data_IF_255355342065
#
_entry.id   IF_255355342065
#
_cell.length_a   1.000
_cell.length_b   1.000
_cell.length_c   1.000
_cell.angle_alpha   90.00
_cell.angle_beta   90.00
_cell.angle_gamma   90.00
#
_symmetry.space_group_name_H-M   'P 1'
#
loop_
_entity.id
_entity.type
_entity.pdbx_description
1 polymer ?
#
# COMPACT_ATOMS: atom_id res chain seq x y z
N UNK A 1 -35.36 3.38 77.85
CA UNK A 1 -36.77 3.68 77.73
C UNK A 1 -37.56 3.84 76.53
N UNK A 2 -37.96 3.03 75.58
CA UNK A 2 -39.33 2.40 76.32
C UNK A 2 -40.20 2.26 74.63
N UNK A 3 -40.45 1.64 74.43
CA UNK A 3 -41.50 0.37 73.96
C UNK A 3 -42.51 1.17 72.92
N UNK A 4 -42.55 0.06 72.26
CA UNK A 4 -43.12 -1.19 71.94
C UNK A 4 -44.62 -1.17 70.84
N UNK A 5 -44.68 -2.25 69.99
CA UNK A 5 -46.13 -2.33 69.85
C UNK A 5 -46.69 -1.56 68.50
N UNK A 6 -47.70 -2.40 67.64
CA UNK A 6 -48.34 -3.31 67.11
C UNK A 6 -48.51 -3.33 65.82
N UNK A 7 -48.90 -4.12 64.95
CA UNK A 7 -50.15 -4.64 64.80
C UNK A 7 -50.28 -5.09 63.29
N UNK A 8 -50.29 -6.18 63.12
CA UNK A 8 -51.58 -7.40 61.85
C UNK A 8 -52.73 -6.26 60.77
N UNK A 9 -52.95 -6.55 59.80
CA UNK A 9 -53.73 -7.33 59.03
C UNK A 9 -53.88 -7.51 58.06
N UNK A 10 -54.08 -9.04 57.32
CA UNK A 10 -54.08 -9.31 56.39
C UNK A 10 -54.79 -8.60 55.33
N UNK A 11 -55.24 -8.24 53.87
CA UNK A 11 -55.72 -8.64 52.75
C UNK A 11 -55.31 -8.95 51.67
N UNK A 12 -55.89 -9.95 51.49
CA UNK A 12 -55.46 -10.59 49.93
C UNK A 12 -56.33 -9.88 49.05
N UNK A 13 -55.59 -9.90 47.89
CA UNK A 13 -56.23 -9.48 46.64
C UNK A 13 -54.89 -10.35 45.30
N UNK A 14 -56.07 -11.28 44.36
CA UNK A 14 -55.18 -11.95 43.03
C UNK A 14 -55.19 -11.30 42.14
N UNK A 15 -54.38 -11.18 41.84
CA UNK A 15 -54.16 -10.29 40.32
C UNK A 15 -53.29 -11.30 39.34
N UNK A 16 -54.03 -12.01 38.46
CA UNK A 16 -53.38 -12.63 37.36
C UNK A 16 -51.57 -12.12 36.69
N UNK A 17 -50.89 -12.83 37.08
CA UNK A 17 -49.55 -12.89 36.66
C UNK A 17 -49.31 -13.48 34.87
N UNK A 18 -49.28 -12.34 33.50
CA UNK A 18 -49.32 -13.05 32.55
C UNK A 18 -47.66 -13.30 32.27
N UNK A 19 -47.73 -14.53 32.51
CA UNK A 19 -46.13 -14.52 32.11
C UNK A 19 -45.60 -14.65 30.57
N UNK A 20 -44.54 -13.17 30.45
CA UNK A 20 -43.95 -13.06 29.36
C UNK A 20 -42.54 -13.70 29.26
N UNK A 21 -41.90 -14.90 28.58
CA UNK A 21 -41.23 -15.89 28.52
C UNK A 21 -40.16 -14.59 27.92
N UNK A 22 -38.81 -14.58 29.73
CA UNK A 22 -37.58 -14.07 29.61
C UNK A 22 -36.84 -14.68 28.89
N UNK A 23 -36.62 -14.62 27.54
CA UNK A 23 -35.61 -14.69 26.67
C UNK A 23 -34.34 -14.17 27.47
N UNK A 24 -33.44 -15.22 28.14
CA UNK A 24 -32.43 -14.86 28.51
C UNK A 24 -31.37 -13.84 27.52
N UNK A 25 -31.62 -12.85 27.93
CA UNK A 25 -30.21 -12.33 27.41
C UNK A 25 -28.20 -12.66 27.64
N UNK A 26 -28.55 -13.66 28.50
CA UNK A 26 -27.07 -14.22 28.91
C UNK A 26 -26.65 -15.43 27.82
N UNK A 27 -27.44 -16.02 26.47
CA UNK A 27 -27.02 -16.50 25.42
C UNK A 27 -26.44 -16.42 24.58
N UNK A 28 -26.95 -14.51 24.18
CA UNK A 28 -26.11 -13.65 23.37
C UNK A 28 -24.72 -13.17 23.42
N UNK A 29 -24.73 -13.39 24.79
CA UNK A 29 -22.91 -13.59 25.36
C UNK A 29 -22.20 -14.78 25.24
N UNK A 30 -22.54 -15.58 25.62
CA UNK A 30 -21.88 -17.16 25.43
C UNK A 30 -21.81 -17.45 24.08
N UNK A 31 -22.14 -16.84 22.89
CA UNK A 31 -21.57 -17.06 21.46
C UNK A 31 -21.09 -16.00 20.91
N UNK A 32 -20.60 -14.59 21.70
CA UNK A 32 -19.44 -13.81 21.72
C UNK A 32 -18.01 -14.61 21.95
N UNK A 33 -17.62 -15.49 22.98
CA UNK A 33 -16.75 -16.16 22.65
C UNK A 33 -16.27 -17.32 23.32
N UNK A 34 -16.50 -17.92 21.53
CA UNK A 34 -15.79 -18.77 21.54
C UNK A 34 -14.00 -18.92 21.05
N UNK A 35 -13.43 -19.10 21.54
CA UNK A 35 -11.91 -18.73 20.95
C UNK A 35 -11.68 -19.52 20.07
N UNK A 36 -11.34 -18.41 18.87
CA UNK A 36 -11.07 -18.21 17.59
C UNK A 36 -9.49 -19.88 17.47
N UNK A 37 -10.33 -21.01 17.61
CA UNK A 37 -9.02 -21.72 17.14
C UNK A 37 -8.04 -20.92 16.52
N UNK A 38 -6.40 -21.73 16.75
CA UNK A 38 -5.57 -20.94 15.78
C UNK A 38 -6.25 -22.16 14.27
N UNK A 39 -6.08 -21.29 13.70
CA UNK A 39 -6.80 -21.96 12.22
C UNK A 39 -5.30 -22.58 11.68
N UNK A 40 -5.82 -24.03 10.76
CA UNK A 40 -5.08 -25.04 10.72
C UNK A 40 -4.35 -24.58 9.66
N UNK A 41 -2.70 -24.30 9.27
CA UNK A 41 -2.35 -23.80 8.21
C UNK A 41 -2.63 -24.20 6.76
N UNK A 42 -3.58 -25.49 7.05
CA UNK A 42 -4.22 -26.16 5.97
C UNK A 42 -5.39 -25.26 5.31
N UNK A 43 -5.67 -24.30 5.99
CA UNK A 43 -7.34 -23.72 6.03
C UNK A 43 -7.14 -22.59 4.96
N UNK A 44 -5.72 -22.17 4.78
CA UNK A 44 -5.35 -20.95 3.44
C UNK A 44 -6.17 -21.50 2.64
N UNK A 45 -7.30 -20.33 2.40
CA UNK A 45 -8.72 -20.72 1.38
C UNK A 45 -7.87 -19.56 -0.12
N UNK A 46 -7.74 -20.73 -0.96
CA UNK A 46 -7.28 -19.77 -2.06
C UNK A 46 -8.48 -18.98 -2.31
N UNK A 47 -7.74 -17.40 -2.72
CA UNK A 47 -9.19 -16.63 -3.22
C UNK A 47 -9.85 -16.83 -4.51
N UNK A 48 -11.52 -16.83 -4.51
CA UNK A 48 -11.78 -16.77 -5.53
C UNK A 48 -11.01 -15.81 -6.36
N UNK A 49 -10.96 -16.29 -8.22
CA UNK A 49 -9.93 -15.03 -8.88
C UNK A 49 -10.90 -13.90 -9.08
N UNK A 50 -10.73 -12.87 -8.24
CA UNK A 50 -11.36 -12.08 -8.41
C UNK A 50 -11.30 -11.40 -10.23
N UNK A 51 -11.99 -11.76 -10.48
CA UNK A 51 -12.82 -11.87 -12.57
C UNK A 51 -13.21 -10.38 -12.29
N UNK A 52 -12.39 -9.74 -12.73
CA UNK A 52 -13.04 -8.04 -12.62
C UNK A 52 -13.54 -8.67 -14.36
N UNK A 53 -15.06 -8.19 -14.51
CA UNK A 53 -15.07 -8.56 -15.91
C UNK A 53 -16.36 -7.24 -16.28
N UNK A 54 -15.12 -6.62 -17.53
CA UNK A 54 -15.85 -5.55 -17.92
C UNK A 54 -14.32 -4.49 -17.92
N UNK A 55 -14.84 -3.14 -18.83
CA UNK A 55 -14.27 -2.58 -18.74
C UNK A 55 -14.27 -1.09 -17.38
N UNK A 56 -13.47 -1.02 -16.52
CA UNK A 56 -13.89 -0.03 -15.58
C UNK A 56 -13.33 1.59 -15.69
N UNK A 57 -14.36 2.29 -14.87
CA UNK A 57 -13.87 3.52 -15.34
C UNK A 57 -12.80 3.90 -14.32
N UNK A 58 -11.80 3.28 -13.93
CA UNK A 58 -10.88 3.45 -13.67
C UNK A 58 -10.67 4.94 -12.23
N UNK A 59 -9.87 5.15 -11.40
CA UNK A 59 -9.29 6.28 -10.06
C UNK A 59 -10.22 7.26 -10.33
N UNK A 60 -9.94 8.02 -11.58
CA UNK A 60 -10.32 9.13 -11.70
C UNK A 60 -9.39 10.06 -12.04
N UNK A 61 -8.85 11.24 -11.83
CA UNK A 61 -7.85 12.33 -11.66
C UNK A 61 -8.36 13.78 -10.15
N UNK A 62 -6.82 13.49 -9.56
CA UNK A 62 -7.33 14.35 -8.27
C UNK A 62 -6.40 15.70 -8.96
N UNK A 63 -7.15 16.84 -8.82
CA UNK A 63 -6.25 18.26 -9.62
C UNK A 63 -5.97 19.13 -8.35
N UNK A 64 -5.10 20.04 -8.79
CA UNK A 64 -4.51 20.48 -7.57
C UNK A 64 -4.07 22.09 -8.11
N UNK A 65 -4.44 22.75 -8.30
CA UNK A 65 -4.88 24.37 -8.87
C UNK A 65 -3.90 25.57 -7.97
N UNK A 66 -3.11 26.22 -8.72
CA UNK A 66 -2.54 27.23 -8.42
C UNK A 66 -2.99 28.58 -9.61
N UNK A 67 -3.48 29.62 -9.44
CA UNK A 67 -4.17 30.82 -10.23
C UNK A 67 -4.36 29.73 -11.49
N UNK A 68 -4.52 29.97 -12.59
CA UNK A 68 -4.87 29.20 -13.85
C UNK A 68 -3.89 27.76 -14.42
N UNK A 69 -2.87 27.04 -13.86
CA UNK A 69 -2.50 26.13 -13.71
C UNK A 69 -2.84 24.94 -13.17
N UNK A 70 -2.82 23.65 -13.90
CA UNK A 70 -3.49 22.70 -12.80
C UNK A 70 -2.47 21.75 -13.03
N UNK A 71 -1.78 20.73 -11.80
CA UNK A 71 -1.33 19.97 -11.63
C UNK A 71 -2.62 18.85 -11.46
N UNK A 72 -2.81 17.61 -12.41
CA UNK A 72 -3.53 16.29 -12.68
C UNK A 72 -2.78 15.02 -11.84
N UNK A 73 -3.26 14.62 -11.17
CA UNK A 73 -2.53 13.26 -9.98
C UNK A 73 -3.11 12.30 -9.83
N UNK A 74 -2.63 11.34 -11.01
CA UNK A 74 -3.32 10.05 -11.29
C UNK A 74 -2.87 9.26 -9.78
N UNK A 75 -3.90 8.47 -8.48
CA UNK A 75 -3.57 7.74 -8.21
C UNK A 75 -3.54 5.96 -8.36
N UNK A 76 -2.20 5.48 -8.22
CA UNK A 76 -1.39 4.11 -8.47
C UNK A 76 -2.05 3.13 -7.69
N UNK A 77 -2.48 2.30 -7.53
CA UNK A 77 -2.58 1.01 -6.93
C UNK A 77 -1.93 -0.22 -7.08
N UNK A 78 -1.12 -0.99 -6.15
CA UNK A 78 -0.62 -2.12 -6.09
C UNK A 78 -0.69 -2.92 -5.35
N UNK A 79 -0.82 -4.27 -5.45
CA UNK A 79 -0.55 -4.88 -6.61
C UNK A 79 -2.21 -4.88 -7.48
N UNK A 80 -2.69 -5.00 -8.62
CA UNK A 80 -3.97 -5.12 -9.09
C UNK A 80 -3.97 -6.60 -10.04
N UNK A 81 -5.34 -7.11 -10.11
CA UNK A 81 -5.20 -8.25 -11.22
C UNK A 81 -4.70 -8.25 -12.48
N UNK A 82 -4.01 -9.55 -13.05
CA UNK A 82 -3.37 -9.48 -14.35
C UNK A 82 -4.38 -9.30 -15.82
N UNK A 83 -5.52 -8.92 -15.45
CA UNK A 83 -5.95 -8.87 -16.80
C UNK A 83 -7.23 -8.02 -16.27
N UNK A 84 -6.58 -6.76 -15.62
CA UNK A 84 -7.42 -5.87 -15.51
C UNK A 84 -7.42 -4.76 -16.35
N UNK A 85 -8.38 -4.39 -16.90
CA UNK A 85 -8.78 -3.17 -18.27
C UNK A 85 -9.71 -2.02 -17.33
N UNK A 86 -9.32 -0.91 -18.02
CA UNK A 86 -9.52 0.33 -17.41
C UNK A 86 -9.98 1.21 -18.18
N UNK A 87 -10.75 2.41 -18.60
CA UNK A 87 -10.68 3.89 -19.45
C UNK A 87 -9.85 4.41 -19.06
N UNK A 88 -8.71 4.73 -19.79
CA UNK A 88 -7.90 5.85 -19.75
C UNK A 88 -8.27 7.21 -20.61
N UNK A 89 -9.24 7.16 -21.28
CA UNK A 89 -9.47 8.14 -22.17
C UNK A 89 -9.12 9.49 -21.37
N UNK A 90 -9.93 9.86 -20.28
CA UNK A 90 -9.23 11.13 -19.38
C UNK A 90 -7.78 11.49 -19.40
N UNK A 91 -6.75 10.37 -18.42
CA UNK A 91 -6.00 10.19 -18.27
C UNK A 91 -4.86 10.68 -19.73
N UNK A 92 -5.58 9.96 -21.07
CA UNK A 92 -4.90 10.08 -22.36
C UNK A 92 -4.83 11.85 -23.01
N UNK A 93 -6.31 12.44 -22.63
CA UNK A 93 -6.49 13.55 -23.36
C UNK A 93 -5.75 14.52 -22.19
N UNK A 94 -5.63 14.72 -20.99
CA UNK A 94 -4.89 15.28 -20.15
C UNK A 94 -3.19 14.73 -20.13
N UNK A 95 -2.53 13.76 -20.48
CA UNK A 95 -1.29 13.49 -20.76
C UNK A 95 -1.34 14.21 -22.39
N UNK A 96 -2.04 14.41 -23.28
CA UNK A 96 -1.41 14.92 -25.01
C UNK A 96 -1.74 16.41 -24.60
N UNK A 97 -1.73 17.15 -23.41
CA UNK A 97 -1.56 18.63 -22.89
C UNK A 97 -0.72 19.03 -22.35
N UNK A 98 -0.42 18.02 -20.96
CA UNK A 98 0.68 18.14 -20.85
C UNK A 98 2.10 18.58 -20.67
N UNK A 99 2.31 19.86 -20.21
CA UNK A 99 3.55 20.27 -20.90
C UNK A 99 4.93 19.54 -20.00
N UNK A 100 4.59 18.81 -18.83
CA UNK A 100 5.83 17.95 -17.86
C UNK A 100 4.79 16.87 -17.13
N UNK A 101 5.28 15.47 -16.96
CA UNK A 101 4.78 14.59 -16.60
C UNK A 101 5.59 14.23 -15.52
N UNK A 102 5.55 14.16 -14.58
CA UNK A 102 6.35 13.65 -13.05
C UNK A 102 5.94 12.28 -12.82
N UNK A 103 6.97 11.43 -12.54
CA UNK A 103 7.20 10.25 -12.06
C UNK A 103 6.99 10.04 -10.75
N UNK A 104 6.49 8.64 -9.92
CA UNK A 104 6.16 8.71 -8.94
C UNK A 104 7.66 9.26 -7.89
N UNK A 105 7.27 9.46 -6.41
CA UNK A 105 8.22 9.91 -5.53
C UNK A 105 9.29 8.32 -5.03
N UNK A 106 10.47 8.52 -5.10
CA UNK A 106 11.19 7.41 -5.07
C UNK A 106 12.88 7.76 -4.42
N UNK A 107 13.40 6.49 -4.43
CA UNK A 107 15.11 6.62 -4.42
C UNK A 107 15.65 5.99 -4.94
N UNK A 108 16.62 6.58 -6.11
CA UNK A 108 17.72 5.94 -6.89
C UNK A 108 19.01 6.04 -6.44
N UNK A 109 19.39 4.34 -5.99
CA UNK A 109 21.10 4.40 -5.59
C UNK A 109 21.93 4.52 -6.61
N UNK A 110 22.31 5.69 -6.44
CA UNK A 110 23.74 6.09 -7.58
C UNK A 110 24.77 5.47 -7.04
N UNK A 111 25.43 5.32 -7.84
CA UNK A 111 26.58 4.80 -7.85
C UNK A 111 27.59 5.37 -8.83
N UNK A 112 28.21 6.43 -8.97
CA UNK A 112 29.61 6.80 -9.97
C UNK A 112 30.16 5.69 -10.79
N UNK A 113 29.95 4.61 -10.66
CA UNK A 113 30.46 3.27 -11.30
C UNK A 113 29.84 2.89 -12.51
N UNK A 114 30.53 2.79 -13.69
CA UNK A 114 30.29 2.68 -14.97
C UNK A 114 29.44 1.40 -14.84
N UNK A 115 28.80 0.57 -15.58
CA UNK A 115 28.41 -0.52 -15.77
C UNK A 115 29.56 -1.76 -15.93
N UNK A 116 30.25 -1.50 -16.37
CA UNK A 116 31.41 -2.81 -16.33
C UNK A 116 31.80 -2.83 -14.81
N UNK A 117 32.18 -1.95 -14.31
CA UNK A 117 32.33 -1.98 -12.92
C UNK A 117 31.03 -2.56 -11.60
N UNK A 118 29.55 -2.20 -12.10
CA UNK A 118 28.41 -2.45 -11.62
C UNK A 118 28.00 -4.25 -11.89
N UNK A 119 28.78 -4.75 -13.09
CA UNK A 119 28.57 -5.97 -13.30
C UNK A 119 29.74 -7.25 -12.33
N UNK A 120 30.79 -6.32 -11.93
CA UNK A 120 31.85 -6.88 -11.40
C UNK A 120 31.56 -7.12 -9.85
N UNK A 121 30.42 -6.45 -9.42
CA UNK A 121 30.04 -5.86 -8.19
C UNK A 121 28.77 -7.46 -7.98
N UNK A 122 28.19 -7.78 -8.90
CA UNK A 122 26.99 -8.78 -8.88
C UNK A 122 27.25 -9.98 -7.97
N UNK A 123 28.46 -10.81 -7.85
CA UNK A 123 28.71 -11.42 -7.02
C UNK A 123 28.80 -11.26 -5.82
N UNK A 124 29.52 -10.07 -5.06
CA UNK A 124 29.10 -9.58 -4.22
C UNK A 124 27.26 -9.35 -3.72
N UNK A 125 26.86 -8.49 -4.52
CA UNK A 125 25.26 -8.39 -4.52
C UNK A 125 24.77 -9.49 -4.43
N UNK A 126 24.58 -10.87 -4.74
CA UNK A 126 24.34 -12.03 -4.51
C UNK A 126 24.92 -12.56 -3.27
N UNK A 127 25.74 -12.52 -2.86
CA UNK A 127 26.76 -12.63 -1.47
C UNK A 127 26.20 -12.14 -0.42
N UNK A 128 25.95 -10.88 -0.47
CA UNK A 128 24.95 -9.81 0.42
C UNK A 128 23.87 -10.60 0.59
N UNK A 129 22.76 -10.63 -0.30
CA UNK A 129 21.23 -11.51 -0.44
C UNK A 129 21.28 -12.20 0.44
N UNK A 130 22.73 -13.08 1.06
CA UNK A 130 21.87 -14.55 1.48
C UNK A 130 22.37 -14.17 2.75
N UNK A 131 22.09 -15.15 3.59
CA UNK A 131 22.40 -15.17 5.31
C UNK A 131 23.78 -15.46 5.56
N UNK A 132 24.50 -14.82 6.54
CA UNK A 132 25.36 -14.71 7.43
C UNK A 132 25.97 -16.11 7.76
N UNK A 133 27.10 -16.83 7.13
CA UNK A 133 27.53 -17.90 7.16
C UNK A 133 27.16 -19.23 6.69
N UNK A 134 25.86 -18.97 5.51
CA UNK A 134 25.62 -19.74 4.70
C UNK A 134 24.27 -20.36 5.56
N UNK A 135 23.44 -19.65 6.71
CA UNK A 135 22.60 -19.79 7.72
C UNK A 135 21.41 -20.22 6.83
N UNK A 136 20.37 -21.39 7.00
CA UNK A 136 19.03 -21.01 6.42
C UNK A 136 18.07 -20.46 7.77
N UNK A 137 16.71 -20.46 6.82
CA UNK A 137 15.98 -19.66 7.54
C UNK A 137 15.39 -20.17 8.92
N UNK A 138 15.65 -21.95 8.52
CA UNK A 138 15.00 -22.83 10.09
C UNK A 138 15.74 -22.79 11.25
N UNK A 139 17.08 -22.27 10.79
CA UNK A 139 18.08 -22.03 11.95
C UNK A 139 18.33 -20.44 12.33
N UNK A 140 17.65 -19.94 11.69
CA UNK A 140 17.31 -18.32 11.99
C UNK A 140 15.93 -17.71 12.42
N UNK A 141 15.20 -18.11 12.13
CA UNK A 141 13.61 -17.67 12.37
C UNK A 141 12.82 -18.58 13.84
N UNK A 142 12.52 -17.40 14.22
CA UNK A 142 11.64 -18.61 15.81
C UNK A 142 10.68 -19.42 15.00
N UNK A 143 10.68 -20.66 16.07
CA UNK A 143 9.79 -22.33 15.26
C UNK A 143 8.80 -21.84 14.64
N UNK A 144 8.05 -20.58 15.02
CA UNK A 144 6.33 -20.64 15.12
C UNK A 144 6.81 -20.05 13.86
N UNK A 145 7.15 -18.79 13.53
CA UNK A 145 7.49 -18.26 12.36
C UNK A 145 8.14 -19.02 11.25
N UNK A 146 9.01 -19.80 11.25
CA UNK A 146 9.47 -20.77 9.99
C UNK A 146 8.41 -21.74 9.87
N UNK A 147 7.37 -22.08 10.56
CA UNK A 147 6.55 -23.48 11.06
C UNK A 147 5.40 -22.42 9.42
N UNK A 148 4.95 -21.41 9.49
CA UNK A 148 4.35 -20.60 9.01
C UNK A 148 5.10 -20.36 7.10
N UNK A 149 6.13 -19.65 7.86
CA UNK A 149 7.16 -19.97 6.20
C UNK A 149 7.08 -21.06 5.62
N UNK A 150 7.73 -22.38 6.39
CA UNK A 150 7.87 -24.03 4.97
C UNK A 150 6.56 -23.48 4.95
N UNK A 151 5.01 -23.93 5.27
CA UNK A 151 3.84 -23.89 5.13
C UNK A 151 3.37 -23.26 3.67
N UNK A 152 3.72 -21.90 3.85
CA UNK A 152 3.25 -21.38 2.36
C UNK A 152 4.50 -21.59 1.25
N UNK A 153 5.37 -21.23 1.68
CA UNK A 153 6.66 -21.71 0.72
C UNK A 153 6.43 -22.95 0.27
N UNK A 154 5.90 -23.95 0.59
CA UNK A 154 5.78 -25.05 -0.16
C UNK A 154 4.23 -25.05 -1.04
N UNK A 155 3.72 -24.59 -0.51
CA UNK A 155 2.56 -23.90 -1.40
C UNK A 155 2.50 -23.22 -2.72
N UNK A 156 3.48 -22.19 -2.20
CA UNK A 156 3.56 -21.09 -3.50
C UNK A 156 4.93 -21.65 -4.60
N UNK A 157 5.44 -21.76 -3.54
CA UNK A 157 7.21 -21.99 -3.96
C UNK A 157 7.55 -23.45 -4.60
N UNK A 158 7.23 -24.27 -3.58
CA UNK A 158 7.29 -25.66 -3.28
C UNK A 158 8.73 -25.75 -2.95
N UNK A 159 9.68 -26.78 -3.49
CA UNK A 159 10.56 -28.16 -3.39
C UNK A 159 11.96 -26.89 -2.93
N UNK A 160 11.80 -25.73 -4.19
CA UNK A 160 13.29 -24.83 -3.67
C UNK A 160 14.01 -24.72 -2.41
N UNK A 161 15.41 -25.31 -2.41
CA UNK A 161 16.28 -24.84 -0.98
C UNK A 161 16.95 -23.69 -1.47
N UNK A 162 17.00 -22.72 -2.56
CA UNK A 162 17.87 -21.66 -2.54
C UNK A 162 17.52 -20.70 -1.97
N UNK A 163 16.14 -20.41 -1.66
CA UNK A 163 15.23 -19.24 -0.84
C UNK A 163 15.65 -19.75 0.67
N UNK A 164 15.74 -21.02 1.30
CA UNK A 164 15.86 -20.60 2.54
C UNK A 164 17.13 -20.70 2.87
N UNK A 165 18.14 -19.92 2.03
CA UNK A 165 19.51 -19.30 2.46
C UNK A 165 19.50 -17.42 1.92
N UNK A 166 18.47 -16.88 1.68
CA UNK A 166 18.01 -15.64 1.36
C UNK A 166 17.82 -15.17 2.43
N UNK A 167 18.54 -13.86 2.52
CA UNK A 167 18.09 -12.66 3.92
C UNK A 167 16.53 -12.71 4.19
N UNK A 168 15.41 -13.26 5.12
CA UNK A 168 14.33 -13.30 5.08
C UNK A 168 13.75 -12.59 4.60
N UNK A 169 13.98 -11.11 4.49
CA UNK A 169 13.30 -9.75 3.56
C UNK A 169 13.42 -10.16 2.29
N UNK A 170 14.27 -10.31 1.99
CA UNK A 170 14.42 -11.25 0.23
C UNK A 170 13.59 -12.41 -0.03
N UNK A 171 13.65 -13.19 1.06
CA UNK A 171 12.61 -14.42 1.23
C UNK A 171 11.22 -14.41 1.17
N UNK A 172 10.91 -13.63 2.28
CA UNK A 172 9.20 -13.56 2.23
C UNK A 172 8.95 -12.05 1.06
N UNK A 173 9.83 -11.54 0.65
CA UNK A 173 9.20 -10.33 -0.86
C UNK A 173 8.83 -11.92 -1.69
N UNK A 174 10.22 -12.90 -1.59
CA UNK A 174 9.98 -13.40 -3.40
C UNK A 174 8.38 -14.33 -2.77
N UNK A 175 8.35 -14.84 -1.54
CA UNK A 175 7.42 -15.79 -1.24
C UNK A 175 6.14 -15.34 -1.55
N UNK A 176 5.65 -13.95 -1.13
CA UNK A 176 4.80 -12.40 -1.15
C UNK A 176 3.96 -12.47 -2.84
N UNK A 177 5.50 -12.36 -3.58
CA UNK A 177 4.98 -12.61 -5.00
C UNK A 177 4.60 -13.50 -6.19
N UNK A 178 5.22 -14.79 -5.39
CA UNK A 178 3.96 -16.21 -5.66
C UNK A 178 3.21 -16.19 -5.68
N UNK A 179 2.62 -15.98 -3.75
CA UNK A 179 1.66 -15.42 -3.87
C UNK A 179 0.49 -14.85 -4.35
N UNK A 180 1.05 -13.50 -4.74
CA UNK A 180 0.31 -12.84 -5.49
C UNK A 180 -0.02 -13.68 -7.09
N UNK A 181 1.24 -13.82 -7.41
CA UNK A 181 1.01 -14.65 -8.89
C UNK A 181 0.01 -15.56 -8.76
N UNK A 182 0.12 -16.41 -8.24
CA UNK A 182 -0.92 -17.92 -8.01
C UNK A 182 -2.14 -17.39 -7.88
N UNK A 183 -2.97 -15.94 -7.17
CA UNK A 183 -3.95 -15.29 -7.29
C UNK A 183 -4.32 -14.28 -8.19
N UNK A 184 -3.57 -14.82 -9.34
CA UNK A 184 -4.13 -13.99 -10.22
C UNK A 184 -3.56 -12.33 -10.07
N UNK A 185 -2.93 -11.55 -9.24
CA UNK A 185 -2.30 -10.40 -8.85
C UNK A 185 -0.88 -10.43 -9.69
N UNK A 186 -0.51 -9.37 -9.50
CA UNK A 186 0.61 -8.33 -9.95
C UNK A 186 1.15 -7.29 -9.55
N UNK A 187 2.53 -6.92 -8.87
CA UNK A 187 3.06 -5.71 -8.79
C UNK A 187 3.16 -5.28 -10.28
N UNK A 188 3.55 -3.75 -10.33
CA UNK A 188 3.19 -3.22 -11.79
C UNK A 188 1.84 -2.88 -12.47
N UNK A 189 1.94 -1.97 -13.20
CA UNK A 189 0.36 -1.66 -13.68
C UNK A 189 -0.16 -1.78 -14.47
N UNK A 190 -1.38 -1.48 -14.89
CA UNK A 190 -1.96 -1.18 -15.91
C UNK A 190 -1.59 0.16 -16.54
N UNK A 191 -1.22 1.10 -15.64
CA UNK A 191 -0.79 2.61 -16.07
C UNK A 191 0.43 2.98 -16.90
N UNK A 192 1.36 2.06 -16.43
CA UNK A 192 2.67 2.82 -17.13
C UNK A 192 2.51 2.01 -18.77
N UNK A 193 2.13 1.23 -18.93
CA UNK A 193 1.24 1.13 -20.65
C UNK A 193 1.57 2.18 -21.16
N UNK A 194 -0.22 2.92 -20.73
CA UNK A 194 -0.99 4.20 -21.11
C UNK A 194 0.49 5.22 -21.21
N UNK A 195 1.20 5.56 -19.82
CA UNK A 195 1.87 6.25 -19.91
C UNK A 195 2.47 6.29 -21.38
N UNK A 196 3.82 5.21 -21.27
CA UNK A 196 4.73 5.03 -22.12
C UNK A 196 4.01 5.41 -23.29
N UNK A 197 3.19 4.57 -23.72
CA UNK A 197 2.27 4.81 -25.16
C UNK A 197 1.95 6.65 -25.66
N UNK A 198 1.53 7.37 -24.66
CA UNK A 198 1.28 8.88 -24.96
C UNK A 198 2.80 9.34 -25.04
N UNK A 199 3.31 9.53 -24.15
CA UNK A 199 4.68 9.88 -23.96
C UNK A 199 5.81 9.33 -25.16
N UNK A 200 5.86 8.41 -25.68
CA UNK A 200 6.14 8.26 -27.19
C UNK A 200 6.04 8.31 -28.38
N UNK A 201 4.68 9.15 -28.21
CA UNK A 201 4.14 9.59 -29.70
C UNK A 201 4.12 11.20 -29.49
N UNK A 202 4.38 11.47 -28.01
CA UNK A 202 4.76 13.08 -27.99
C UNK A 202 5.91 13.33 -28.10
N UNK A 203 6.71 11.90 -28.11
CA UNK A 203 8.69 12.32 -28.03
C UNK A 203 8.74 12.86 -26.41
N UNK A 204 7.78 12.96 -25.29
CA UNK A 204 8.67 13.05 -24.43
C UNK A 204 9.18 11.86 -23.71
N UNK A 205 9.54 12.60 -22.68
CA UNK A 205 9.87 11.31 -21.39
C UNK A 205 9.51 11.68 -20.16
N UNK A 206 9.01 10.61 -19.40
CA UNK A 206 9.02 10.86 -17.75
C UNK A 206 9.97 11.68 -16.79
N UNK A 207 9.38 12.79 -16.44
CA UNK A 207 10.29 13.41 -15.40
C UNK A 207 10.65 12.99 -14.64
N UNK A 208 11.60 12.09 -13.55
CA UNK A 208 12.16 11.19 -12.76
C UNK A 208 12.54 12.39 -11.88
N UNK A 209 11.23 11.69 -10.17
CA UNK A 209 11.20 12.73 -9.11
C UNK A 209 12.03 11.81 -8.06
N UNK A 210 12.71 10.68 -8.40
CA UNK A 210 12.90 9.93 -7.51
C UNK A 210 14.47 10.71 -7.29
N UNK A 211 15.05 10.86 -5.42
CA UNK A 211 16.04 11.03 -5.23
C UNK A 211 16.85 10.24 -5.16
N UNK A 212 18.32 10.90 -6.04
CA UNK A 212 19.27 10.05 -6.47
C UNK A 212 20.01 10.19 -4.51
N UNK A 213 20.70 8.51 -4.29
CA UNK A 213 21.49 8.91 -3.12
C UNK A 213 22.73 8.23 -3.36
N UNK A 214 23.75 8.62 -3.57
CA UNK A 214 25.41 8.08 -4.01
C UNK A 214 25.76 7.49 -2.55
N UNK A 215 26.47 6.09 -3.34
CA UNK A 215 26.56 5.45 -2.48
C UNK A 215 28.59 5.46 -2.49
N UNK A 216 29.08 6.17 -1.67
CA UNK A 216 30.71 6.23 -2.25
C UNK A 216 31.04 5.62 -2.43
N UNK A 217 31.48 4.13 -1.45
CA UNK A 217 31.90 2.83 -1.48
C UNK A 217 31.02 1.58 -1.23
N UNK A 218 30.29 1.37 -2.66
CA UNK A 218 29.06 0.32 -2.82
C UNK A 218 29.79 -1.37 -2.23
N UNK A 219 30.98 -1.12 -2.68
CA UNK A 219 32.01 -2.27 -2.22
C UNK A 219 31.70 -2.75 -0.66
N UNK A 220 32.28 -1.43 0.44
CA UNK A 220 32.37 -1.54 1.63
C UNK A 220 30.94 -1.39 1.98
N UNK A 221 30.20 -1.21 1.50
CA UNK A 221 28.28 -1.15 1.46
C UNK A 221 27.63 -2.69 1.87
N UNK A 222 28.71 -3.48 0.52
CA UNK A 222 27.91 -4.88 0.69
C UNK A 222 28.28 -5.54 1.80
N UNK A 223 29.76 -5.46 1.78
CA UNK A 223 30.34 -6.22 2.78
C UNK A 223 30.30 -6.37 4.40
N UNK A 224 30.02 -4.70 4.53
CA UNK A 224 29.31 -4.25 5.47
C UNK A 224 27.72 -5.39 5.96
N UNK A 225 26.50 -4.66 4.78
CA UNK A 225 25.64 -5.50 5.17
C UNK A 225 25.55 -6.75 5.29
N UNK A 226 26.85 -7.42 4.30
CA UNK A 226 26.71 -8.81 4.69
C UNK A 226 27.41 -9.44 5.93
N UNK A 227 27.64 -8.89 6.95
CA UNK A 227 27.75 -8.86 8.25
C UNK A 227 27.00 -8.95 9.54
N UNK A 228 26.00 -8.13 8.90
CA UNK A 228 24.91 -7.70 9.80
C UNK A 228 23.75 -8.75 9.92
N UNK A 229 23.73 -9.42 11.39
CA UNK A 229 22.98 -10.56 11.78
C UNK A 229 21.36 -10.15 11.43
N UNK A 230 20.47 -11.44 11.44
CA UNK A 230 18.95 -11.16 11.91
C UNK A 230 18.15 -9.96 13.24
N UNK A 231 17.83 -9.15 12.79
CA UNK A 231 17.11 -8.26 13.87
C UNK A 231 15.83 -8.27 14.14
N UNK A 232 15.43 -8.02 15.20
CA UNK A 232 13.76 -8.52 15.63
C UNK A 232 12.79 -8.08 14.08
N UNK A 233 13.40 -6.36 13.92
CA UNK A 233 12.49 -5.79 12.85
C UNK A 233 12.30 -6.57 11.82
N UNK A 234 13.87 -7.73 11.02
CA UNK A 234 13.47 -8.44 9.78
C UNK A 234 12.38 -9.65 10.41
N UNK A 235 12.52 -9.89 11.74
CA UNK A 235 11.14 -11.37 11.85
C UNK A 235 9.68 -10.73 12.06
N UNK A 236 9.88 -9.36 12.38
CA UNK A 236 8.22 -8.53 12.48
C UNK A 236 7.79 -8.46 11.20
N UNK A 237 8.69 -7.79 10.43
CA UNK A 237 8.21 -7.76 8.72
C UNK A 237 8.05 -9.11 8.11
N UNK A 238 9.11 -9.92 8.47
CA UNK A 238 8.29 -11.44 7.99
C UNK A 238 7.07 -11.95 8.59
N UNK A 239 6.99 -11.52 9.18
CA UNK A 239 5.65 -12.03 10.17
C UNK A 239 4.30 -11.31 9.68
N UNK A 240 4.61 -9.86 9.80
CA UNK A 240 3.63 -8.99 9.04
C UNK A 240 3.32 -9.87 7.53
N UNK A 241 4.30 -9.80 6.49
CA UNK A 241 4.20 -10.37 5.33
C UNK A 241 3.82 -11.73 4.97
N UNK A 242 3.80 -12.82 6.09
CA UNK A 242 2.76 -13.79 6.05
C UNK A 242 1.38 -13.84 6.64
N UNK A 243 1.49 -12.92 7.75
CA UNK A 243 0.02 -12.30 7.69
C UNK A 243 -0.86 -11.86 6.41
N UNK A 244 -0.51 -10.87 6.02
CA UNK A 244 -0.85 -10.71 4.64
C UNK A 244 -0.88 -11.61 3.37
N UNK A 245 -0.41 -12.63 3.52
CA UNK A 245 -0.19 -13.85 2.20
C UNK A 245 -1.50 -14.75 2.92
N UNK A 246 -1.54 -14.90 4.16
CA UNK A 246 -2.42 -16.14 4.90
C UNK A 246 -4.17 -15.53 5.02
N UNK A 247 -3.81 -13.96 5.16
CA UNK A 247 -5.15 -13.39 5.56
C UNK A 247 -5.65 -12.09 4.59
N UNK A 248 -4.48 -11.35 4.13
CA UNK A 248 -4.67 -10.17 3.74
C UNK A 248 -5.06 -9.84 2.27
N UNK A 249 -4.68 -10.94 1.64
CA UNK A 249 -4.83 -11.52 0.12
C UNK A 249 -6.37 -10.85 -0.68
N UNK A 250 -7.59 -11.25 0.33
CA UNK A 250 -8.98 -10.30 0.07
C UNK A 250 -8.78 -9.02 0.09
N UNK A 251 -7.99 -8.29 1.39
CA UNK A 251 -8.47 -6.68 1.24
C UNK A 251 -7.49 -6.22 0.56
N UNK A 252 -6.38 -7.20 -0.57
CA UNK A 252 -5.24 -6.52 -1.51
C UNK A 252 -6.70 -6.42 -2.90
N UNK A 253 -7.01 -7.35 -3.07
CA UNK A 253 -8.62 -7.41 -4.02
C UNK A 253 -9.78 -6.49 -4.24
N UNK A 254 -10.19 -6.52 -2.74
CA UNK A 254 -11.03 -5.20 -2.53
C UNK A 254 -10.49 -3.81 -2.73
N UNK A 255 -9.35 -3.48 -2.49
CA UNK A 255 -8.77 -2.50 -2.87
C UNK A 255 -8.50 -2.06 -4.19
N UNK A 256 -7.87 -3.67 -5.21
CA UNK A 256 -7.95 -3.74 -6.70
C UNK A 256 -9.27 -3.01 -7.22
N UNK A 257 -10.19 -3.86 -6.47
CA UNK A 257 -11.56 -3.37 -7.48
C UNK A 257 -12.23 -1.95 -7.18
N UNK A 258 -11.75 -1.64 -5.88
CA UNK A 258 -12.35 -0.13 -5.31
C UNK A 258 -11.32 0.89 -6.18
N UNK A 259 -10.22 0.90 -6.49
CA UNK A 259 -9.31 1.37 -7.49
C UNK A 259 -9.61 1.56 -8.78
N UNK A 260 -10.52 0.09 -9.94
CA UNK A 260 -10.45 -0.09 -10.81
C UNK A 260 -11.94 0.83 -11.00
N UNK A 261 -12.85 0.77 -9.99
CA UNK A 261 -14.27 1.52 -9.78
C UNK A 261 -13.92 2.66 -9.69
N UNK A 262 -13.17 3.68 -9.54
CA UNK A 262 -13.20 4.97 -9.02
C UNK A 262 -13.89 4.95 -7.19
N UNK A 263 -13.46 4.21 -6.61
CA UNK A 263 -14.27 3.99 -5.08
C UNK A 263 -13.40 4.77 -3.75
N UNK A 264 -13.05 6.30 -4.45
CA UNK A 264 -12.38 6.53 -3.28
C UNK A 264 -13.13 6.48 -1.80
N UNK A 265 -14.21 6.14 -1.16
CA UNK A 265 -14.35 5.63 -0.37
C UNK A 265 -13.76 4.35 0.54
N UNK A 266 -13.56 3.77 -0.23
CA UNK A 266 -13.21 1.91 -0.11
C UNK A 266 -11.98 2.64 -0.11
N UNK A 267 -11.05 3.09 -1.18
CA UNK A 267 -9.69 3.47 -1.21
C UNK A 267 -9.33 4.18 0.19
N UNK A 268 -10.43 5.46 0.72
CA UNK A 268 -10.06 6.23 2.06
C UNK A 268 -10.28 5.25 3.64
N UNK A 269 -11.17 4.41 3.41
CA UNK A 269 -11.54 3.63 4.49
C UNK A 269 -9.92 2.29 4.70
N UNK A 270 -9.26 1.84 3.65
CA UNK A 270 -8.42 1.14 3.61
C UNK A 270 -6.78 1.76 3.66
N UNK A 271 -7.03 3.26 3.57
CA UNK A 271 -5.71 3.73 3.59
C UNK A 271 -4.63 3.75 4.43
N UNK A 272 -3.44 3.13 3.96
CA UNK A 272 -2.05 2.39 4.58
C UNK A 272 -2.36 1.02 5.11
N UNK A 273 -3.59 -0.12 4.80
CA UNK A 273 -3.23 -1.10 4.75
C UNK A 273 -3.07 -1.77 3.61
N UNK A 274 -2.28 -2.67 3.43
CA UNK A 274 -1.27 -3.14 2.38
C UNK A 274 -0.31 -2.51 2.61
N UNK A 275 0.47 -1.65 2.82
CA UNK A 275 1.57 -0.98 2.86
C UNK A 275 3.04 -1.67 3.68
N UNK A 276 2.78 -3.29 3.91
CA UNK A 276 3.59 -4.30 4.25
C UNK A 276 5.17 -4.02 3.95
N UNK A 277 4.86 -3.73 2.64
CA UNK A 277 6.67 -3.99 2.01
C UNK A 277 7.07 -2.34 2.46
N UNK A 278 6.31 -1.21 2.02
CA UNK A 278 6.86 0.02 2.98
C UNK A 278 7.13 -0.12 4.26
N UNK A 279 6.48 -0.54 5.43
CA UNK A 279 6.90 -0.62 6.33
C UNK A 279 8.16 -1.62 6.29
N UNK A 280 7.95 -2.53 5.58
CA UNK A 280 9.22 -3.44 5.85
C UNK A 280 10.52 -2.76 5.36
N UNK A 281 10.48 -2.28 4.47
CA UNK A 281 11.52 -0.76 3.84
C UNK A 281 11.76 0.06 4.97
N UNK A 282 10.54 0.69 5.59
CA UNK A 282 11.12 1.58 6.39
C UNK A 282 11.29 0.92 7.61
N UNK A 283 11.61 -0.10 8.26
CA UNK A 283 12.43 -0.78 9.26
C UNK A 283 14.49 -0.77 8.82
N UNK A 284 14.15 -1.57 7.50
CA UNK A 284 15.58 -1.14 6.95
C UNK A 284 16.16 0.36 6.79
N UNK A 285 15.48 1.33 6.67
CA UNK A 285 16.11 2.69 6.81
C UNK A 285 16.34 2.91 8.19
N UNK A 286 16.13 2.44 9.09
CA UNK A 286 16.35 2.64 10.57
C UNK A 286 17.52 1.81 10.85
N UNK A 287 18.48 1.01 10.35
CA UNK A 287 19.40 0.10 10.80
C UNK A 287 20.34 0.93 11.26
N UNK A 288 21.47 0.75 11.79
CA UNK A 288 22.64 1.32 12.42
C UNK A 288 23.48 2.01 10.56
N UNK A 289 23.71 0.73 9.75
CA UNK A 289 24.08 0.87 8.76
C UNK A 289 23.89 1.79 8.00
N UNK A 290 22.47 2.08 7.81
CA UNK A 290 21.60 3.28 7.30
C UNK A 290 21.49 4.35 7.86
N UNK A 291 21.69 4.51 9.49
CA UNK A 291 21.84 5.86 9.94
C UNK A 291 23.30 6.02 10.39
N UNK A 292 24.33 6.08 9.71
CA UNK A 292 25.61 6.01 9.94
C UNK A 292 26.19 6.52 8.18
N UNK A 293 25.04 6.20 7.30
CA UNK A 293 24.60 6.92 6.02
C UNK A 293 23.91 7.99 5.65
N UNK A 294 23.36 8.25 6.52
CA UNK A 294 22.32 9.68 6.61
C UNK A 294 21.27 9.42 6.13
N UNK A 295 20.70 8.15 6.27
CA UNK A 295 19.76 7.59 5.41
C UNK A 295 18.43 7.53 6.32
N UNK A 296 18.45 7.78 7.65
CA UNK A 296 17.47 8.25 8.54
C UNK A 296 15.96 8.63 8.26
N UNK A 297 16.68 9.94 7.31
CA UNK A 297 15.49 11.30 7.12
C UNK A 297 15.04 10.86 5.60
N UNK A 298 15.64 9.81 4.90
CA UNK A 298 15.64 9.65 3.62
C UNK A 298 14.29 9.80 3.15
N UNK A 299 13.03 9.28 3.75
CA UNK A 299 11.69 9.77 3.38
C UNK A 299 10.91 10.70 3.43
N UNK A 300 11.57 12.06 4.40
CA UNK A 300 11.40 13.32 4.34
C UNK A 300 11.58 13.75 2.88
N UNK A 301 13.08 13.46 2.81
CA UNK A 301 13.63 14.25 1.57
C UNK A 301 12.96 13.52 0.28
N UNK A 302 12.80 12.17 -0.06
CA UNK A 302 12.04 11.89 -1.05
C UNK A 302 10.98 12.64 -1.12
N UNK A 303 9.80 12.95 -0.21
CA UNK A 303 8.76 13.66 0.03
C UNK A 303 9.45 15.57 -0.50
N UNK A 304 10.09 15.97 -0.55
CA UNK A 304 10.67 17.20 -0.35
C UNK A 304 11.01 17.51 -1.49
N UNK A 305 11.77 16.03 -2.12
CA UNK A 305 11.99 16.36 -3.49
C UNK A 305 11.01 16.27 -4.42
N UNK A 306 10.08 15.36 -4.16
CA UNK A 306 8.91 15.02 -5.15
C UNK A 306 8.19 16.25 -5.02
N UNK A 307 7.92 16.94 -4.04
CA UNK A 307 7.46 18.25 -3.63
C UNK A 307 7.31 19.57 -4.19
N UNK A 308 8.63 19.35 -4.59
CA UNK A 308 9.80 20.89 -5.10
C UNK A 308 9.26 20.56 -7.10
N UNK A 309 9.51 19.08 -7.22
CA UNK A 309 9.13 19.21 -8.75
C UNK A 309 7.77 19.36 -8.78
N UNK A 310 6.78 19.23 -7.74
CA UNK A 310 5.32 19.49 -7.88
C UNK A 310 5.13 21.09 -8.09
N UNK A 311 5.76 21.64 -7.40
CA UNK A 311 5.78 23.41 -7.12
C UNK A 311 6.21 23.83 -8.70
N UNK A 312 7.35 23.38 -9.61
CA UNK A 312 8.22 23.76 -10.02
C UNK A 312 7.18 23.56 -11.52
N UNK A 313 6.27 22.39 -11.54
CA UNK A 313 5.53 21.93 -12.63
C UNK A 313 4.52 23.07 -12.63
N UNK A 314 3.91 22.95 -11.84
CA UNK A 314 2.47 24.18 -11.72
C UNK A 314 2.84 25.64 -11.70
N UNK A 315 4.58 25.89 -11.92
CA UNK A 315 4.88 27.17 -12.01
C UNK A 315 5.37 27.79 -13.36
N UNK A 316 5.57 26.48 -14.37
CA UNK A 316 5.91 26.47 -15.19
C UNK A 316 5.08 26.14 -16.67
N UNK A 317 3.68 25.31 -16.52
CA UNK A 317 2.82 24.54 -16.80
C UNK A 317 1.51 24.99 -16.60
N UNK A 318 0.52 25.62 -17.66
CA UNK A 318 -0.77 25.54 -17.65
C UNK A 318 -1.02 24.01 -16.97
N UNK A 319 -1.01 23.29 -17.93
CA UNK A 319 -1.13 21.51 -17.60
C UNK A 319 0.08 20.75 -17.00
N UNK A 320 -0.05 19.92 -15.88
CA UNK A 320 1.08 18.76 -15.47
C UNK A 320 0.23 17.85 -15.37
N UNK A 321 1.45 16.90 -15.18
CA UNK A 321 0.85 15.74 -14.79
C UNK A 321 1.58 14.91 -13.78
N UNK A 322 1.25 14.20 -12.94
CA UNK A 322 1.73 13.39 -12.29
C UNK A 322 1.30 11.88 -11.63
N UNK A 323 1.89 10.91 -10.82
CA UNK A 323 1.17 9.73 -10.68
C UNK A 323 2.03 9.65 -9.07
N UNK A 324 1.30 9.43 -8.21
CA UNK A 324 1.41 9.09 -6.72
C UNK A 324 -0.05 7.66 -6.54
N UNK A 325 1.20 6.66 -5.24
CA UNK A 325 0.37 5.88 -4.86
C UNK A 325 -1.21 6.17 -4.11
N UNK A 326 -1.96 5.60 -4.02
CA UNK A 326 -3.31 5.74 -3.66
C UNK A 326 -2.72 5.99 -2.08
N UNK A 327 -2.11 5.23 -1.17
CA UNK A 327 -1.52 5.66 -0.37
C UNK A 327 -0.70 6.55 0.22
N UNK A 328 0.26 7.66 -0.91
CA UNK A 328 0.80 8.94 -0.91
C UNK A 328 -0.53 9.76 -0.85
N UNK A 329 -1.41 9.14 -1.41
CA UNK A 329 -2.31 10.19 -1.78
C UNK A 329 -3.27 10.78 -0.44
N UNK A 330 -3.92 9.36 0.34
CA UNK A 330 -5.08 9.34 1.28
C UNK A 330 -4.17 9.19 2.20
N UNK A 331 -3.13 9.77 2.54
CA UNK A 331 -2.48 9.25 4.15
C UNK A 331 -2.81 10.47 4.80
N UNK A 332 -3.06 10.96 5.68
CA UNK A 332 -2.96 11.83 6.86
C UNK A 332 -2.05 13.02 6.66
N UNK A 333 -0.71 12.73 6.86
CA UNK A 333 0.53 13.16 6.57
C UNK A 333 0.82 12.93 4.55
N UNK A 334 0.27 12.70 4.05
CA UNK A 334 0.12 12.33 2.59
C UNK A 334 0.67 13.43 1.70
N UNK A 335 0.74 13.39 0.63
CA UNK A 335 1.15 14.52 -0.56
C UNK A 335 0.12 15.47 -0.94
N UNK A 336 -0.81 15.23 -0.27
CA UNK A 336 -1.74 16.54 -0.61
C UNK A 336 -2.30 17.26 0.27
N UNK A 337 -1.86 16.76 1.59
CA UNK A 337 -1.98 17.38 2.56
C UNK A 337 -0.90 18.68 3.10
N UNK A 338 0.37 18.37 2.29
CA UNK A 338 1.65 18.65 2.21
C UNK A 338 1.67 19.83 0.82
N UNK A 339 0.58 19.53 -0.45
CA UNK A 339 0.77 20.77 -1.13
C UNK A 339 -0.71 21.58 -0.80
N UNK A 340 -1.90 21.36 -0.22
CA UNK A 340 -2.41 22.13 0.72
C UNK A 340 -2.46 23.76 0.53
N UNK A 341 -1.36 23.94 1.87
CA UNK A 341 -1.08 25.18 2.25
C UNK A 341 0.00 26.21 0.95
N UNK A 342 0.35 25.34 -0.27
CA UNK A 342 0.84 26.14 -1.32
C UNK A 342 -0.08 26.38 -2.74
N UNK A 343 -1.31 26.03 -2.91
CA UNK A 343 -2.22 25.80 -3.58
C UNK A 343 -3.56 26.52 -3.19
N UNK A 344 -4.47 26.84 -4.47
CA UNK A 344 -5.81 27.38 -4.13
C UNK A 344 -6.19 26.62 -3.85
N UNK A 345 -6.82 25.55 -5.00
CA UNK A 345 -7.24 24.31 -4.39
C UNK A 345 -7.17 23.09 -4.22
N UNK A 346 -7.01 21.94 -3.95
CA UNK A 346 -6.87 20.43 -4.17
C UNK A 346 -8.16 19.64 -4.05
N UNK A 347 -8.84 19.11 -5.05
CA UNK A 347 -10.25 18.07 -5.50
C UNK A 347 -9.69 17.33 -6.01
N UNK A 348 -10.51 16.58 -5.16
CA UNK A 348 -10.67 14.81 -5.31
C UNK A 348 -11.85 14.42 -6.77
N UNK A 349 -11.39 13.18 -7.33
CA UNK A 349 -11.96 13.40 -8.62
C UNK A 349 -13.25 13.46 -8.48
N UNK A 350 -14.36 12.88 -7.30
CA UNK A 350 -15.60 13.09 -7.01
C UNK A 350 -16.30 14.59 -6.80
N UNK A 351 -15.06 15.38 -6.18
CA UNK A 351 -15.27 17.22 -5.84
C UNK A 351 -15.44 17.89 -7.29
N UNK A 352 -14.55 17.95 -8.42
CA UNK A 352 -14.04 18.10 -9.44
C UNK A 352 -15.24 18.12 -10.30
N UNK A 353 -16.06 16.17 -10.65
CA UNK A 353 -16.67 16.30 -11.65
C UNK A 353 -18.28 16.97 -11.08
N UNK A 354 -18.44 17.33 -9.59
CA UNK A 354 -19.47 17.78 -9.11
C UNK A 354 -19.64 19.05 -9.63
N UNK A 355 -18.61 19.58 -10.00
CA UNK A 355 -18.10 21.41 -10.45
C UNK A 355 -18.28 21.24 -11.76
N UNK A 356 -17.78 20.52 -12.49
CA UNK A 356 -17.99 20.40 -14.01
C UNK A 356 -19.97 20.37 -14.41
N UNK A 357 -20.33 19.58 -13.71
CA UNK A 357 -21.76 19.22 -13.67
C UNK A 357 -22.43 20.47 -13.51
N UNK A 358 -22.11 21.68 -12.42
CA UNK A 358 -22.59 22.70 -12.12
C UNK A 358 -22.53 23.90 -13.52
N UNK A 359 -21.44 23.93 -13.70
CA UNK A 359 -21.08 24.65 -14.88
C UNK A 359 -21.42 24.52 -16.20
N UNK A 360 -21.47 23.06 -16.48
CA UNK A 360 -22.43 22.93 -17.88
C UNK A 360 -24.12 22.97 -17.60
N UNK A 361 -24.73 22.90 -16.53
CA UNK A 361 -25.95 23.27 -16.26
C UNK A 361 -26.35 25.04 -16.19
N UNK A 362 -25.21 25.25 -15.84
CA UNK A 362 -25.22 27.08 -15.75
C UNK A 362 -25.15 27.62 -17.08
N UNK A 363 -24.52 27.07 -18.66
CA UNK A 363 -24.12 27.57 -18.97
C UNK A 363 -25.90 27.39 -20.32
N UNK A 364 -26.43 26.00 -19.77
CA UNK A 364 -27.40 25.71 -20.76
C UNK A 364 -29.02 26.85 -20.42
N UNK A 365 -28.69 27.27 -19.07
CA UNK A 365 -29.82 27.89 -18.70
C UNK A 365 -29.58 29.30 -19.11
N UNK A 366 -28.24 29.72 -19.54
CA UNK A 366 -28.57 31.59 -20.01
C UNK A 366 -28.50 31.35 -21.56
N UNK A 367 -29.08 30.89 -22.11
CA UNK A 367 -29.91 31.02 -23.97
C UNK A 367 -31.06 31.20 -23.99
N UNK A 368 -31.06 32.49 -24.07
CA UNK A 368 -32.62 33.14 -24.16
C UNK A 368 -33.20 32.74 -25.72
#
# INVERSE_FOLDING_TARGET
>A
MGKRFGGVSLAFAMASILAVPNVHAQDAAARLSTPVAPSDPSDVRDMETVVVTGVHPGPGLWRVRRGDHTLYILGTQSPLPKSMTWRSDEVREVLAEAGVVLGPPGVRVGSDIGIFRGLTMLPAAMRAARNPDGATLDELLPADVYQRWSALKQRYIGRDRGIERKRPQIAVYELYRAALDANGLREGGVITPVLDDVLKARGMKLTPTTLEVKIDDPRAALAEFRKEGLKPEDVSCLRETLDVIERGLPQVATRANAWAAGDLDVLRATAGQGSQLQACMSSFLQTDTARKRGLDDLEARVRAHWLAAADQALDAHPVSFATLSVNDLLGTAGYLAALRPRVDAVLAPDEADAIEDVDAEGIDAATP
#
